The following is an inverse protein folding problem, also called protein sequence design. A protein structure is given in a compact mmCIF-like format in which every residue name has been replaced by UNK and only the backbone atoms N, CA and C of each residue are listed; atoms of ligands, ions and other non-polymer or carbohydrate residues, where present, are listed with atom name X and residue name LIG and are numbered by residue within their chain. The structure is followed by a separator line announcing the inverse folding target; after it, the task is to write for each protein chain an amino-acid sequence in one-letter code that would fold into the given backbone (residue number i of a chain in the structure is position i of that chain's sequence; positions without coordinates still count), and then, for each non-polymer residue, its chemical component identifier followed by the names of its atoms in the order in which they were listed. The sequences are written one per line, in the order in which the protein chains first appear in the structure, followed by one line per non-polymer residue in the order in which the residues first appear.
data_IF_041199820565
#
_entry.id   IF_041199820565
#
_cell.length_a   1.000
_cell.length_b   1.000
_cell.length_c   1.000
_cell.angle_alpha   90.00
_cell.angle_beta   90.00
_cell.angle_gamma   90.00
#
_symmetry.space_group_name_H-M   'P 1'
#
loop_
_entity.id
_entity.type
_entity.pdbx_description
1 polymer ?
#
# COMPACT_ATOMS: atom_id res chain seq x y z
N UNK A 1 -5.72 3.25 3.59
CA UNK A 1 -7.29 3.27 4.96
C UNK A 1 -8.34 2.97 3.28
N UNK A 2 -9.23 2.71 3.62
CA UNK A 2 -10.41 2.38 2.74
C UNK A 2 -10.80 3.45 2.07
N UNK A 3 -10.85 4.64 2.84
CA UNK A 3 -11.06 5.86 1.26
C UNK A 3 -10.01 6.01 0.29
N UNK A 4 -8.32 5.68 0.90
CA UNK A 4 -8.04 5.96 0.07
C UNK A 4 -7.53 4.88 -1.69
N UNK A 5 -8.28 4.56 -1.38
CA UNK A 5 -8.55 3.11 -2.25
C UNK A 5 -9.74 2.42 -3.05
N UNK A 6 -11.15 3.13 -2.07
CA UNK A 6 -12.37 3.11 -2.54
C UNK A 6 -12.37 3.84 -3.94
N UNK A 7 -12.82 2.95 -4.99
CA UNK A 7 -12.86 3.08 -6.57
C UNK A 7 -11.23 3.47 -7.30
N UNK A 8 -10.59 3.18 -6.67
CA UNK A 8 -9.23 3.33 -7.37
C UNK A 8 -9.18 2.07 -8.54
N UNK A 9 -8.14 2.46 -9.64
CA UNK A 9 -8.32 1.54 -10.64
C UNK A 9 -6.92 0.45 -10.56
N UNK A 10 -5.80 0.89 -9.68
CA UNK A 10 -4.58 0.53 -9.34
C UNK A 10 -3.95 1.79 -8.08
N UNK A 11 -2.79 0.98 -7.41
CA UNK A 11 -1.65 2.12 -6.90
C UNK A 11 -0.22 1.94 -7.13
N UNK A 12 0.14 2.52 -7.22
CA UNK A 12 2.19 2.14 -7.17
C UNK A 12 2.30 2.36 -5.51
N UNK A 13 2.91 1.38 -4.82
CA UNK A 13 3.39 1.18 -3.66
C UNK A 13 5.01 1.59 -4.00
N UNK A 14 5.58 2.76 -3.04
CA UNK A 14 6.74 2.77 -3.17
C UNK A 14 7.67 2.67 -1.51
N UNK A 15 8.51 1.76 -1.64
CA UNK A 15 9.37 1.17 -0.33
C UNK A 15 10.44 1.48 -0.16
N UNK A 16 11.12 1.59 0.68
CA UNK A 16 12.06 2.80 1.24
C UNK A 16 12.48 3.61 0.40
N UNK A 17 11.44 4.31 -0.08
CA UNK A 17 11.50 6.09 0.16
C UNK A 17 11.60 7.15 0.80
N UNK A 18 13.05 7.70 0.38
CA UNK A 18 12.98 9.05 1.28
C UNK A 18 12.47 10.49 0.30
N UNK A 19 13.08 10.12 -0.71
CA UNK A 19 12.65 10.82 -2.01
C UNK A 19 12.35 10.44 -3.23
N UNK A 20 10.42 10.29 -3.32
CA UNK A 20 9.89 10.13 -4.33
C UNK A 20 10.21 10.30 -5.62
N UNK A 21 10.77 11.47 -5.60
CA UNK A 21 11.24 12.29 -7.28
C UNK A 21 12.25 11.83 -7.83
N UNK A 22 13.10 11.03 -6.52
CA UNK A 22 14.78 10.13 -7.40
C UNK A 22 14.50 8.98 -7.42
N UNK A 23 14.36 8.86 -9.00
CA UNK A 23 13.86 7.55 -9.47
C UNK A 23 15.08 6.61 -9.01
N UNK A 24 16.48 7.04 -8.84
CA UNK A 24 17.60 6.04 -8.89
C UNK A 24 18.18 6.48 -7.05
N UNK A 25 16.96 6.91 -5.69
CA UNK A 25 17.24 6.23 -4.43
C UNK A 25 17.75 5.19 -4.13
N UNK A 26 18.78 5.04 -3.92
CA UNK A 26 19.25 3.24 -3.75
C UNK A 26 18.43 2.19 -2.52
N UNK A 27 18.21 1.53 -3.27
CA UNK A 27 17.19 0.46 -2.68
C UNK A 27 15.68 1.14 -2.22
N UNK A 28 15.31 1.96 -3.17
CA UNK A 28 13.76 2.52 -3.17
C UNK A 28 13.06 1.32 -4.33
N UNK A 29 12.04 0.54 -4.11
CA UNK A 29 11.11 0.06 -4.89
C UNK A 29 10.12 0.45 -5.42
N UNK A 30 9.58 0.23 -6.56
CA UNK A 30 8.25 1.15 -6.95
C UNK A 30 7.46 -0.03 -7.48
N UNK A 31 6.56 -0.58 -6.78
CA UNK A 31 5.35 -1.66 -7.60
C UNK A 31 4.08 -1.37 -7.47
N UNK A 32 3.60 -1.24 -9.19
CA UNK A 32 2.35 -1.45 -9.61
C UNK A 32 1.61 -2.54 -9.32
N UNK A 33 0.33 -2.01 -8.66
CA UNK A 33 -0.56 -2.68 -8.48
C UNK A 33 -1.95 -2.80 -8.81
N UNK A 34 -2.41 -3.51 -9.50
CA UNK A 34 -3.81 -3.26 -10.36
C UNK A 34 -5.09 -2.92 -9.21
N UNK A 35 -6.01 -2.96 -9.61
CA UNK A 35 -7.19 -2.53 -9.09
C UNK A 35 -7.54 -4.42 -8.35
N UNK A 36 -7.11 -5.34 -8.91
CA UNK A 36 -7.68 -6.91 -8.33
C UNK A 36 -7.04 -7.11 -7.36
N UNK A 37 -5.92 -6.21 -6.91
CA UNK A 37 -5.01 -6.55 -5.33
C UNK A 37 -5.19 -5.52 -4.63
N UNK A 38 -6.42 -4.94 -4.43
CA UNK A 38 -6.73 -3.75 -3.69
C UNK A 38 -8.08 -4.48 -3.02
N UNK A 39 -7.87 -4.87 -1.71
CA UNK A 39 -9.30 -5.21 -0.62
C UNK A 39 -9.69 -4.26 -0.06
N UNK A 40 -10.83 -3.90 -0.48
CA UNK A 40 -11.61 -2.48 0.77
C UNK A 40 -12.66 -3.34 1.72
N UNK A 41 -12.61 -2.84 2.93
CA UNK A 41 -13.08 -3.71 4.11
C UNK A 41 -14.76 -3.45 3.75
N UNK A 42 -15.33 -4.46 3.88
CA UNK A 42 -16.95 -4.55 3.01
C UNK A 42 -17.63 -3.41 3.84
N UNK A 43 -17.56 -3.54 5.24
CA UNK A 43 -18.43 -2.67 5.95
C UNK A 43 -17.81 -1.44 6.19
N UNK A 44 -17.33 -0.68 4.87
CA UNK A 44 -16.66 0.77 5.11
C UNK A 44 -18.03 1.60 4.22
N UNK A 45 -17.82 2.68 5.08
CA UNK A 45 -18.71 3.42 5.32
C UNK A 45 -18.33 5.06 5.10
N UNK A 46 -18.04 5.69 4.35
CA UNK A 46 -17.60 7.09 3.89
C UNK A 46 -18.59 8.08 4.22
N UNK A 47 -19.96 8.00 4.85
CA UNK A 47 -20.75 9.17 5.31
C UNK A 47 -19.78 9.30 6.63
N UNK A 48 -20.18 8.24 7.71
CA UNK A 48 -19.57 7.95 8.90
C UNK A 48 -17.94 7.51 9.28
N UNK A 49 -17.28 7.49 8.09
CA UNK A 49 -15.61 7.47 8.40
C UNK A 49 -15.63 5.64 8.62
N UNK A 50 -16.83 4.99 9.11
CA UNK A 50 -16.22 3.78 9.89
C UNK A 50 -15.55 2.90 8.83
N UNK A 51 -14.80 1.69 9.72
CA UNK A 51 -13.95 0.90 9.12
C UNK A 51 -13.19 1.17 7.58
N UNK A 52 -12.45 2.34 8.13
CA UNK A 52 -11.43 2.76 7.02
C UNK A 52 -10.26 2.61 6.84
N UNK A 53 -9.92 0.71 6.33
CA UNK A 53 -9.02 0.54 6.42
C UNK A 53 -9.30 -0.52 4.77
N UNK A 54 -8.19 -0.73 3.84
CA UNK A 54 -8.12 -1.59 3.45
C UNK A 54 -6.47 -2.43 3.15
N UNK A 55 -6.33 -3.18 2.20
CA UNK A 55 -5.41 -4.24 1.90
C UNK A 55 -4.96 -3.94 0.93
N UNK A 56 -3.65 -3.46 -0.01
CA UNK A 56 -2.92 -4.17 -0.86
C UNK A 56 -2.01 -5.28 -1.20
N UNK A 57 -2.54 -6.18 -1.85
CA UNK A 57 -1.50 -7.40 -2.32
C UNK A 57 -0.40 -6.71 -3.39
N UNK A 58 0.82 -6.86 -3.17
CA UNK A 58 1.78 -6.79 -3.97
C UNK A 58 1.79 -7.84 -5.11
N UNK A 59 1.56 -7.44 -5.99
CA UNK A 59 1.92 -8.89 -7.08
C UNK A 59 3.15 -9.64 -7.14
N UNK A 60 3.98 -9.10 -6.25
CA UNK A 60 5.51 -9.49 -6.47
C UNK A 60 5.59 -9.39 -5.27
N UNK A 61 6.46 -10.85 -4.70
CA UNK A 61 7.25 -10.38 -3.36
C UNK A 61 8.07 -9.54 -2.44
N UNK A 62 8.29 -8.79 -1.73
CA UNK A 62 9.44 -8.00 -1.19
C UNK A 62 10.37 -8.92 -0.66
N UNK A 63 11.59 -8.62 -0.81
CA UNK A 63 12.58 -9.35 0.10
C UNK A 63 12.90 -8.16 0.95
N UNK A 64 12.61 -8.49 2.51
CA UNK A 64 12.98 -7.69 3.19
C UNK A 64 14.50 -7.48 3.31
N UNK A 65 14.92 -6.18 4.03
CA UNK A 65 16.35 -5.79 4.19
C UNK A 65 16.34 -4.73 5.07
N UNK A 66 17.52 -4.50 5.28
CA UNK A 66 18.23 -2.87 6.04
C UNK A 66 16.87 -1.90 5.79
N UNK A 67 16.68 -1.36 5.34
CA UNK A 67 16.04 -0.02 4.36
C UNK A 67 14.53 -0.82 4.32
N UNK A 68 13.76 -2.03 4.22
CA UNK A 68 12.14 -2.39 4.33
C UNK A 68 12.01 -3.54 4.96
N UNK A 69 11.86 -2.99 6.38
CA UNK A 69 10.66 -4.48 7.12
C UNK A 69 9.38 -3.63 7.40
N UNK A 70 8.58 -5.06 7.72
CA UNK A 70 7.28 -5.04 8.02
C UNK A 70 7.11 -4.34 9.32
N UNK A 71 5.66 -3.62 9.03
CA UNK A 71 5.46 -3.03 10.97
C UNK A 71 4.86 -3.82 11.49
N UNK A 72 4.87 -4.10 12.89
CA UNK A 72 4.08 -5.01 13.75
C UNK A 72 2.37 -4.12 14.25
N UNK A 73 1.73 -5.54 13.62
CA UNK A 73 0.43 -4.86 14.45
C UNK A 73 0.20 -5.48 15.70
N UNK A 74 -0.56 -4.76 16.84
CA UNK A 74 -1.34 -5.09 17.49
C UNK A 74 -1.71 -6.59 17.71
N UNK A 75 -1.70 -7.17 19.22
CA UNK A 75 -2.20 -8.22 19.46
C UNK A 75 -3.45 -7.97 19.92
#
# INVERSE_FOLDING_TARGET
AAHCTDGADGVTVYLAATDIKNDNEKGQQRIYSSKANIVVQANWDASTLSNDISLIKLPVAVEFNELIQPATLPK
#
